data_IF_048599292852
#
_entry.id   IF_048599292852
#
_cell.length_a   1.000
_cell.length_b   1.000
_cell.length_c   1.000
_cell.angle_alpha   90.00
_cell.angle_beta   90.00
_cell.angle_gamma   90.00
#
_symmetry.space_group_name_H-M   'P 1'
#
loop_
_entity.id
_entity.type
_entity.pdbx_description
1 polymer ?
#
# COMPACT_ATOMS: atom_id res chain seq x y z
N UNK A 1 -20.03 -9.36 13.78
CA UNK A 1 -18.66 -8.34 14.78
C UNK A 1 -18.07 -7.34 14.34
N UNK A 2 -17.90 -6.16 14.94
CA UNK A 2 -17.07 -5.71 14.88
C UNK A 2 -15.77 -5.91 14.69
N UNK A 3 -14.88 -5.83 13.51
CA UNK A 3 -13.24 -6.41 13.56
C UNK A 3 -12.33 -5.46 14.38
N UNK A 4 -11.86 -5.97 15.43
CA UNK A 4 -10.61 -5.10 16.17
C UNK A 4 -9.48 -5.04 15.93
N UNK A 5 -9.46 -4.15 14.81
CA UNK A 5 -7.97 -3.68 14.36
C UNK A 5 -7.04 -3.36 15.33
N UNK A 6 -5.96 -3.48 15.03
CA UNK A 6 -4.62 -3.38 16.10
C UNK A 6 -4.01 -1.96 16.01
N UNK A 7 -3.42 -1.08 16.37
CA UNK A 7 -2.84 -0.34 15.89
C UNK A 7 -2.22 -0.40 14.76
N UNK A 8 -1.90 0.45 13.75
CA UNK A 8 -1.22 0.10 12.89
C UNK A 8 -1.25 -0.62 11.89
N UNK A 9 -2.76 -0.98 11.71
CA UNK A 9 -3.48 -1.81 10.69
C UNK A 9 -3.47 -1.56 9.50
N UNK A 10 -2.81 -1.88 8.21
CA UNK A 10 -3.10 -1.19 7.20
C UNK A 10 -4.28 -1.69 6.43
N UNK A 11 -5.23 -1.21 6.63
CA UNK A 11 -6.94 -1.15 6.05
C UNK A 11 -7.44 -0.43 4.75
N UNK A 12 -6.11 0.10 4.21
CA UNK A 12 -6.41 0.19 2.97
C UNK A 12 -4.70 0.80 1.82
N UNK A 13 -4.84 0.00 0.72
CA UNK A 13 -3.98 0.42 -0.20
C UNK A 13 -4.79 1.36 -1.47
N UNK A 14 -4.51 2.87 -1.69
CA UNK A 14 -5.13 3.07 -2.77
C UNK A 14 -4.32 3.44 -3.72
N UNK A 15 -4.94 2.95 -4.72
CA UNK A 15 -4.27 3.62 -6.39
C UNK A 15 -4.91 3.86 -7.38
N UNK A 16 -3.89 5.46 -8.18
CA UNK A 16 -4.54 5.64 -8.59
C UNK A 16 -5.01 5.15 -10.67
N UNK A 17 -5.79 4.86 -11.17
CA UNK A 17 -5.43 4.17 -12.19
C UNK A 17 -5.64 5.11 -13.43
N UNK A 18 -5.65 4.76 -14.78
CA UNK A 18 -6.11 6.19 -15.90
C UNK A 18 -7.52 5.10 -16.63
N UNK A 19 -7.81 3.92 -16.27
CA UNK A 19 -8.80 3.46 -16.97
C UNK A 19 -9.23 2.35 -15.64
N UNK A 20 -10.48 2.96 -14.82
CA UNK A 20 -11.08 2.30 -13.59
C UNK A 20 -11.35 0.99 -14.47
N UNK A 21 -12.36 0.96 -15.44
CA UNK A 21 -12.82 -0.13 -15.40
C UNK A 21 -11.82 -1.73 -15.91
N UNK A 22 -11.08 -1.03 -16.99
CA UNK A 22 -9.89 -2.07 -17.41
C UNK A 22 -8.84 -2.40 -16.06
N UNK A 23 -8.26 -1.46 -15.04
CA UNK A 23 -7.94 -2.22 -14.11
C UNK A 23 -8.79 -2.84 -13.12
N UNK A 24 -9.62 -2.57 -12.53
CA UNK A 24 -10.66 -3.27 -12.01
C UNK A 24 -10.75 -4.73 -12.33
N UNK A 25 -11.17 -4.47 -13.73
CA UNK A 25 -11.49 -6.16 -14.48
C UNK A 25 -10.18 -6.96 -14.08
N UNK A 26 -9.12 -6.21 -14.32
CA UNK A 26 -7.64 -7.06 -14.13
C UNK A 26 -7.13 -7.64 -13.01
N UNK A 27 -7.55 -6.88 -12.15
CA UNK A 27 -7.27 -7.04 -10.73
C UNK A 27 -8.57 -8.21 -10.28
N UNK A 28 -9.57 -8.21 -10.40
CA UNK A 28 -10.96 -8.93 -10.24
C UNK A 28 -10.49 -10.51 -11.14
N UNK A 29 -10.05 -10.63 -11.93
CA UNK A 29 -9.78 -11.23 -13.31
C UNK A 29 -7.87 -12.06 -12.82
N UNK A 30 -7.43 -11.22 -12.52
CA UNK A 30 -5.61 -11.81 -11.84
C UNK A 30 -5.05 -11.85 -10.80
N UNK A 31 -5.64 -10.94 -10.12
CA UNK A 31 -5.41 -11.18 -8.73
C UNK A 31 -6.63 -11.73 -7.83
N UNK A 32 -7.93 -12.39 -8.42
CA UNK A 32 -8.63 -13.10 -7.55
C UNK A 32 -9.24 -12.23 -6.83
N UNK A 33 -9.81 -10.79 -6.84
CA UNK A 33 -10.07 -10.07 -6.22
C UNK A 33 -11.78 -9.93 -6.31
N UNK A 34 -12.67 -9.32 -6.01
CA UNK A 34 -14.06 -8.90 -6.45
C UNK A 34 -14.42 -7.56 -5.75
N UNK A 35 -15.11 -6.72 -6.57
CA UNK A 35 -15.73 -5.50 -6.16
C UNK A 35 -16.49 -5.18 -4.81
N UNK A 36 -15.83 -5.09 -3.43
CA UNK A 36 -17.01 -4.79 -2.25
C UNK A 36 -18.04 -3.77 -2.38
N UNK A 37 -17.33 -2.51 -3.29
CA UNK A 37 -18.18 -1.41 -2.93
C UNK A 37 -17.94 -0.58 -4.21
N UNK A 38 -18.65 0.60 -4.67
CA UNK A 38 -17.81 1.40 -5.59
C UNK A 38 -18.82 2.84 -5.85
N UNK A 39 -18.11 3.97 -6.23
CA UNK A 39 -18.98 5.13 -5.79
C UNK A 39 -18.43 6.38 -6.98
N UNK A 40 -18.46 7.16 -5.81
CA UNK A 40 -17.87 8.61 -6.30
C UNK A 40 -17.00 9.07 -5.43
N UNK A 41 -15.86 9.75 -5.28
CA UNK A 41 -14.91 10.31 -4.12
C UNK A 41 -16.14 11.71 -3.87
N UNK A 42 -16.24 11.51 -2.93
CA UNK A 42 -16.82 12.89 -1.88
C UNK A 42 -15.98 13.97 -1.88
N UNK A 43 -16.41 15.63 -1.99
CA UNK A 43 -15.34 16.19 -2.45
C UNK A 43 -14.83 16.94 -0.86
N UNK A 44 -15.37 16.39 0.31
CA UNK A 44 -14.97 16.35 1.50
C UNK A 44 -13.79 15.44 1.30
N UNK A 45 -13.74 14.81 1.14
CA UNK A 45 -12.52 13.30 0.99
C UNK A 45 -11.42 13.58 0.07
N UNK A 46 -12.18 14.08 -1.17
CA UNK A 46 -10.88 15.00 -2.73
C UNK A 46 -10.01 15.88 -1.77
N UNK A 47 -10.81 16.87 -0.98
CA UNK A 47 -10.06 18.03 0.00
C UNK A 47 -9.31 17.66 0.99
N UNK A 48 -9.55 16.31 2.07
CA UNK A 48 -8.61 16.05 2.58
C UNK A 48 -7.12 15.51 2.02
N UNK A 49 -7.02 15.05 0.75
CA UNK A 49 -6.20 14.84 0.16
C UNK A 49 -5.08 15.66 -0.92
N UNK A 50 -6.10 17.19 -0.35
CA UNK A 50 -5.78 17.97 -1.07
C UNK A 50 -5.29 17.76 -2.54
N UNK A 51 -6.58 16.92 -3.53
CA UNK A 51 -6.71 16.63 -4.21
C UNK A 51 -8.11 16.59 -4.76
N UNK A 52 -8.90 18.30 -4.72
CA UNK A 52 -10.12 18.32 -4.91
C UNK A 52 -10.68 18.34 -6.22
N UNK A 53 -9.70 17.92 -7.78
CA UNK A 53 -10.58 17.39 -8.80
C UNK A 53 -10.93 16.08 -8.87
N UNK A 54 -10.60 14.95 -7.87
CA UNK A 54 -10.60 13.78 -7.36
C UNK A 54 -12.36 13.86 -7.30
N UNK A 55 -12.83 15.27 -6.41
CA UNK A 55 -14.28 15.56 -6.38
C UNK A 55 -15.24 14.64 -7.47
N UNK A 56 -15.63 14.00 -6.88
CA UNK A 56 -16.90 13.07 -8.44
C UNK A 56 -16.56 12.47 -9.19
N UNK A 57 -14.92 12.08 -9.21
CA UNK A 57 -14.28 10.71 -9.57
C UNK A 57 -14.70 9.32 -9.63
N UNK A 58 -15.09 8.04 -10.07
CA UNK A 58 -15.78 7.04 -9.90
C UNK A 58 -14.57 6.33 -8.92
N UNK A 59 -14.68 5.37 -8.24
CA UNK A 59 -13.68 4.21 -7.50
C UNK A 59 -14.01 3.32 -7.10
N UNK A 60 -13.21 1.95 -7.24
CA UNK A 60 -13.59 0.82 -6.76
C UNK A 60 -13.18 0.70 -5.29
N UNK A 61 -13.74 -0.44 -4.50
CA UNK A 61 -13.19 -0.99 -3.57
C UNK A 61 -12.92 -2.46 -4.16
N UNK A 62 -11.91 -3.38 -3.71
CA UNK A 62 -11.59 -4.72 -4.41
C UNK A 62 -11.33 -5.35 -3.12
N UNK A 63 -11.44 -6.56 -2.85
CA UNK A 63 -11.66 -7.39 -1.75
C UNK A 63 -10.76 -8.69 -2.17
N UNK A 64 -10.44 -9.65 -1.54
CA UNK A 64 -10.50 -11.21 -2.02
C UNK A 64 -11.71 -11.63 -2.41
N UNK A 65 -11.69 -12.71 -3.39
CA UNK A 65 -12.75 -13.09 -3.59
C UNK A 65 -13.15 -14.15 -2.33
N UNK A 66 -14.61 -14.30 -2.60
CA UNK A 66 -15.66 -14.94 -1.72
C UNK A 66 -15.87 -14.78 -0.22
N UNK A 67 -15.43 -13.42 -0.54
CA UNK A 67 -16.07 -12.99 1.04
C UNK A 67 -17.30 -12.04 1.18
N UNK A 68 -17.42 -11.55 -0.22
CA UNK A 68 -18.90 -11.28 -0.47
C UNK A 68 -20.62 -12.40 0.40
N UNK A 69 -20.07 -13.29 -0.45
CA UNK A 69 -20.45 -14.60 -0.44
C UNK A 69 -20.69 -14.99 0.76
N UNK A 70 -19.73 -14.72 2.02
CA UNK A 70 -19.38 -15.71 3.17
C UNK A 70 -19.83 -14.42 4.27
N UNK A 71 -19.87 -13.28 3.54
CA UNK A 71 -20.80 -12.30 4.84
C UNK A 71 -19.05 -11.60 5.47
N UNK A 72 -18.01 -12.03 5.45
CA UNK A 72 -17.06 -11.50 5.80
C UNK A 72 -16.42 -9.98 5.17
N UNK A 73 -15.93 -9.37 6.05
CA UNK A 73 -14.77 -8.04 5.90
C UNK A 73 -13.78 -8.79 5.80
N UNK A 74 -12.90 -7.96 4.81
CA UNK A 74 -11.44 -8.11 4.49
C UNK A 74 -10.62 -7.78 5.44
N UNK A 75 -9.34 -8.15 5.90
CA UNK A 75 -8.32 -7.68 6.62
C UNK A 75 -8.00 -6.30 5.94
N UNK A 76 -7.59 -6.03 4.45
CA UNK A 76 -7.38 -4.92 3.70
C UNK A 76 -8.22 -5.10 2.60
N UNK A 77 -8.64 -3.64 2.12
CA UNK A 77 -9.02 -3.54 0.81
C UNK A 77 -8.06 -2.86 -0.35
N UNK A 78 -8.02 -3.08 -1.77
CA UNK A 78 -6.99 -1.87 -2.36
C UNK A 78 -8.27 -1.10 -2.80
N UNK A 79 -7.95 -0.09 -3.21
CA UNK A 79 -8.84 1.17 -3.57
C UNK A 79 -8.44 1.75 -4.75
N UNK A 80 -9.01 1.43 -6.11
CA UNK A 80 -9.31 2.21 -7.02
C UNK A 80 -9.54 3.40 -7.63
N UNK A 81 -9.35 4.21 -8.19
CA UNK A 81 -9.40 5.65 -8.57
C UNK A 81 -9.52 6.09 -9.68
N UNK A 82 -10.48 6.38 -10.73
CA UNK A 82 -10.35 7.35 -11.74
C UNK A 82 -9.24 7.92 -11.76
N UNK A 83 -8.39 8.31 -12.42
CA UNK A 83 -7.95 9.96 -12.97
C UNK A 83 -8.72 10.67 -13.41
N UNK A 84 -8.65 11.61 -12.93
CA UNK A 84 -9.53 12.91 -13.50
C UNK A 84 -9.11 13.29 -14.89
N UNK A 85 -7.62 13.08 -15.26
CA UNK A 85 -6.67 13.38 -16.84
C UNK A 85 -6.55 11.96 -17.01
N UNK A 86 -6.14 12.07 -18.46
CA UNK A 86 -5.05 11.05 -18.69
C UNK A 86 -3.65 11.14 -18.31
N UNK A 87 -2.45 10.43 -18.08
CA UNK A 87 -1.61 10.95 -17.29
C UNK A 87 -0.64 9.67 -17.53
N UNK A 88 0.98 10.09 -17.99
CA UNK A 88 2.06 9.02 -17.95
C UNK A 88 2.23 8.78 -16.81
N UNK A 89 2.39 7.46 -16.74
CA UNK A 89 2.53 6.52 -15.87
C UNK A 89 4.41 6.88 -15.85
N UNK A 90 4.50 7.01 -14.27
CA UNK A 90 6.00 6.81 -13.46
C UNK A 90 6.12 6.53 -13.17
N UNK A 91 7.34 5.25 -13.37
CA UNK A 91 7.87 4.08 -12.44
C UNK A 91 7.81 4.56 -10.94
N UNK A 92 7.45 4.02 -10.27
CA UNK A 92 7.60 3.97 -8.71
C UNK A 92 9.00 3.63 -8.08
N UNK A 93 9.60 2.93 -8.57
CA UNK A 93 11.15 2.09 -8.78
C UNK A 93 11.91 3.30 -8.41
N UNK A 94 11.61 4.51 -9.49
CA UNK A 94 13.09 5.32 -9.55
C UNK A 94 12.33 6.74 -8.85
N UNK A 95 11.45 7.00 -8.08
CA UNK A 95 10.86 8.04 -7.17
C UNK A 95 10.99 7.87 -5.92
N UNK A 96 10.61 8.88 -5.16
CA UNK A 96 9.86 8.54 -3.71
C UNK A 96 8.65 8.77 -3.31
N UNK A 97 8.55 8.62 -1.90
CA UNK A 97 6.86 8.34 -1.74
C UNK A 97 7.07 6.62 -2.25
N UNK A 98 5.39 6.21 -1.65
CA UNK A 98 5.06 5.07 -1.72
C UNK A 98 5.50 4.12 -3.32
N UNK A 99 6.08 3.44 -3.00
CA UNK A 99 7.08 1.88 -4.03
C UNK A 99 5.98 1.16 -4.09
N UNK A 100 5.40 0.22 -3.64
CA UNK A 100 4.82 -0.76 -3.53
C UNK A 100 3.92 -0.87 -2.28
N UNK A 101 2.67 -1.95 -2.73
CA UNK A 101 2.67 -2.71 -1.53
C UNK A 101 2.86 -4.42 -1.27
N UNK A 102 3.12 -4.60 -0.41
CA UNK A 102 3.13 -6.13 0.21
C UNK A 102 2.04 -6.70 0.40
N UNK A 103 1.78 -7.73 -0.56
CA UNK A 103 0.29 -8.49 -0.34
C UNK A 103 0.70 -10.28 -0.14
N UNK A 104 0.09 -10.46 0.82
CA UNK A 104 0.68 -12.26 1.27
C UNK A 104 -0.16 -12.99 -0.08
N UNK A 105 0.52 -13.95 -0.28
CA UNK A 105 -0.12 -14.85 -1.49
C UNK A 105 -0.31 -16.15 -0.93
N UNK A 106 -1.30 -17.06 -1.14
CA UNK A 106 -1.44 -18.35 -0.79
C UNK A 106 -0.04 -19.38 -1.97
N UNK A 107 0.12 -18.92 -2.95
CA UNK A 107 0.75 -19.81 -4.02
C UNK A 107 1.41 -18.45 -4.89
N UNK A 108 2.57 -18.31 -4.84
CA UNK A 108 3.45 -17.32 -5.90
C UNK A 108 3.91 -17.82 -6.91
N UNK A 109 4.05 -19.19 -7.05
CA UNK A 109 4.48 -19.54 -8.46
C UNK A 109 3.04 -20.07 -8.77
N UNK A 110 2.16 -20.27 -8.24
CA UNK A 110 0.81 -20.25 -9.21
C UNK A 110 0.21 -18.91 -9.69
N UNK A 111 0.36 -17.75 -8.74
CA UNK A 111 0.24 -16.52 -9.13
C UNK A 111 0.99 -16.16 -10.39
N UNK A 112 2.27 -16.47 -10.33
CA UNK A 112 3.28 -15.89 -11.65
C UNK A 112 2.52 -16.68 -12.82
N UNK A 113 2.40 -17.88 -12.69
CA UNK A 113 1.96 -18.52 -14.44
C UNK A 113 0.10 -18.04 -14.83
N UNK A 114 -0.17 -17.63 -13.68
CA UNK A 114 -1.97 -16.74 -13.93
C UNK A 114 -1.31 -15.21 -14.58
N UNK A 115 -0.40 -14.76 -14.13
CA UNK A 115 -0.02 -13.04 -14.18
C UNK A 115 1.46 -13.18 -16.11
N UNK A 116 1.77 -13.99 -16.01
CA UNK A 116 2.06 -13.96 -17.63
C UNK A 116 1.05 -14.00 -18.40
N UNK A 117 1.83 -12.68 -19.21
CA UNK A 117 0.89 -12.40 -20.40
C UNK A 117 -0.50 -11.72 -20.16
N UNK A 118 -1.14 -11.25 -19.28
CA UNK A 118 -1.55 -10.39 -18.34
C UNK A 118 -1.16 -8.92 -18.74
N UNK A 119 -2.27 -7.98 -17.90
CA UNK A 119 -1.76 -6.30 -17.91
C UNK A 119 -0.45 -6.03 -17.44
N UNK A 120 -0.43 -7.00 -16.26
CA UNK A 120 0.76 -7.16 -15.32
C UNK A 120 1.89 -7.37 -15.92
N UNK A 121 3.12 -6.91 -15.39
CA UNK A 121 4.83 -7.28 -15.80
C UNK A 121 4.85 -7.43 -14.75
N UNK A 122 5.98 -9.09 -14.64
CA UNK A 122 6.24 -9.07 -13.47
C UNK A 122 8.13 -8.84 -13.71
N UNK A 123 8.62 -8.35 -12.95
CA UNK A 123 9.72 -7.81 -12.48
C UNK A 123 10.86 -8.66 -11.32
N UNK A 124 10.46 -9.33 -10.68
CA UNK A 124 11.22 -10.10 -9.58
C UNK A 124 10.30 -11.63 -9.80
N UNK A 125 10.30 -12.48 -10.80
CA UNK A 125 10.02 -14.10 -10.39
C UNK A 125 9.95 -14.49 -9.16
N UNK A 126 9.24 -15.34 -8.71
CA UNK A 126 9.26 -16.07 -6.96
C UNK A 126 10.43 -16.74 -6.95
N UNK A 127 11.08 -16.10 -5.90
CA UNK A 127 12.01 -16.63 -5.92
C UNK A 127 12.34 -16.84 -4.07
N UNK A 128 12.69 -18.30 -3.64
CA UNK A 128 13.16 -18.23 -2.06
C UNK A 128 14.39 -16.87 -2.23
N UNK A 129 14.68 -15.62 -1.09
CA UNK A 129 15.71 -15.10 -1.05
C UNK A 129 16.53 -16.04 0.01
N UNK A 130 17.94 -15.35 0.21
CA UNK A 130 19.19 -16.15 1.03
C UNK A 130 18.70 -15.19 1.91
N UNK A 131 18.73 -16.11 2.98
CA UNK A 131 19.15 -15.23 4.33
C UNK A 131 17.48 -15.09 5.44
N UNK A 132 16.43 -15.16 4.44
CA UNK A 132 14.72 -15.05 4.56
C UNK A 132 14.36 -16.49 4.25
N UNK A 133 14.39 -17.49 4.80
CA UNK A 133 13.51 -19.25 4.34
C UNK A 133 12.38 -18.71 4.56
N UNK A 134 11.43 -17.81 5.06
CA UNK A 134 10.14 -18.19 5.32
C UNK A 134 9.18 -17.50 4.73
N UNK A 135 9.69 -16.62 3.66
CA UNK A 135 8.68 -16.40 2.20
C UNK A 135 9.28 -16.37 0.97
N UNK A 136 8.91 -16.11 -0.02
CA UNK A 136 8.87 -16.42 -1.14
C UNK A 136 8.43 -14.97 -1.85
N UNK A 137 9.10 -13.62 -2.14
CA UNK A 137 8.92 -12.87 -2.64
C UNK A 137 8.80 -12.79 -4.67
N UNK A 138 7.50 -12.18 -4.58
CA UNK A 138 7.56 -11.98 -6.26
C UNK A 138 7.29 -10.12 -6.52
N UNK A 139 8.07 -9.70 -7.45
CA UNK A 139 7.49 -8.33 -8.05
C UNK A 139 6.73 -8.67 -8.65
N UNK A 140 5.86 -7.21 -8.85
CA UNK A 140 5.08 -7.42 -10.56
C UNK A 140 4.81 -5.75 -10.34
N UNK A 141 4.80 -5.24 -11.28
CA UNK A 141 4.30 -3.84 -11.99
C UNK A 141 2.61 -3.75 -13.00
N UNK A 142 1.85 -3.07 -12.75
CA UNK A 142 0.66 -2.96 -13.09
C UNK A 142 0.52 -1.63 -14.12
N UNK A 143 -0.20 -1.59 -15.08
CA UNK A 143 -0.31 -0.79 -16.06
C UNK A 143 -0.10 0.64 -16.03
N UNK A 144 -0.57 0.72 -14.82
CA UNK A 144 -0.20 2.50 -14.33
C UNK A 144 0.69 2.97 -13.27
N UNK A 145 1.80 2.02 -13.72
CA UNK A 145 3.06 1.47 -12.66
C UNK A 145 3.09 1.20 -11.34
N UNK A 146 1.78 0.90 -10.50
CA UNK A 146 1.37 0.32 -9.35
C UNK A 146 2.37 -0.80 -9.12
N UNK A 147 3.21 -1.15 -8.18
CA UNK A 147 3.79 -1.87 -7.84
C UNK A 147 3.34 -2.63 -6.76
N UNK A 148 3.09 -4.11 -6.95
CA UNK A 148 3.12 -5.08 -5.71
C UNK A 148 4.26 -6.13 -5.39
N UNK A 149 4.63 -6.17 -4.12
CA UNK A 149 5.69 -7.89 -3.82
C UNK A 149 4.02 -8.57 -3.21
N UNK A 150 4.33 -9.32 -3.94
CA UNK A 150 3.73 -10.91 -3.76
C UNK A 150 4.36 -11.58 -2.90
N UNK A 151 3.60 -11.32 -1.59
CA UNK A 151 5.00 -12.40 -0.92
C UNK A 151 4.01 -13.82 0.23
N UNK A 152 4.47 -15.15 -0.76
CA UNK A 152 4.45 -16.75 -0.28
C UNK A 152 4.79 -16.67 1.25
N UNK A 153 4.10 -16.56 2.03
CA UNK A 153 4.76 -16.36 3.74
C UNK A 153 4.66 -17.81 4.07
N UNK A 154 5.73 -18.66 4.32
CA UNK A 154 5.34 -20.20 5.03
C UNK A 154 5.66 -19.87 6.75
N UNK A 155 5.89 -19.27 7.35
CA UNK A 155 6.10 -19.55 8.84
C UNK A 155 6.20 -17.68 9.15
N UNK A 156 6.07 -17.49 9.99
CA UNK A 156 6.34 -16.28 10.93
C UNK A 156 7.90 -16.28 11.49
N UNK A 157 8.39 -15.53 11.85
CA UNK A 157 9.70 -15.93 12.70
C UNK A 157 9.63 -15.17 14.24
N UNK A 158 10.94 -15.42 15.21
CA UNK A 158 10.71 -14.81 16.21
C UNK A 158 10.45 -13.16 16.13
N UNK A 159 11.11 -12.67 15.30
CA UNK A 159 11.45 -11.35 14.83
C UNK A 159 10.12 -10.21 14.55
N UNK A 160 9.66 -10.84 13.29
CA UNK A 160 8.06 -10.88 12.77
C UNK A 160 7.22 -11.69 12.44
N UNK A 161 6.16 -10.71 12.80
CA UNK A 161 4.77 -11.61 12.76
C UNK A 161 3.88 -11.30 11.57
N UNK A 162 4.22 -11.66 10.52
CA UNK A 162 4.08 -12.18 9.10
C UNK A 162 2.91 -13.01 9.21
N UNK A 163 1.57 -12.32 8.44
CA UNK A 163 0.43 -13.33 8.32
C UNK A 163 0.43 -13.96 7.32
N UNK A 164 0.04 -15.43 7.36
CA UNK A 164 0.10 -16.38 6.48
C UNK A 164 -0.99 -16.10 5.35
N UNK A 165 -1.28 -16.12 4.00
CA UNK A 165 -2.51 -15.54 3.47
C UNK A 165 -3.82 -17.02 3.36
N UNK A 166 -4.82 -16.25 4.01
CA UNK A 166 -6.28 -17.26 3.77
C UNK A 166 -6.55 -17.02 2.41
N UNK A 167 -6.69 -16.89 1.74
CA UNK A 167 -6.62 -16.06 0.61
C UNK A 167 -5.81 -16.53 -1.02
N UNK A 168 -6.22 -16.77 -2.09
CA UNK A 168 -5.01 -16.85 -3.10
C UNK A 168 -4.52 -15.25 -3.11
N UNK A 169 -4.58 -14.32 -2.96
CA UNK A 169 -4.12 -13.24 -2.86
C UNK A 169 -4.81 -12.19 -1.49
N UNK A 170 -4.58 -11.95 -0.43
CA UNK A 170 -5.52 -11.76 0.78
C UNK A 170 -4.72 -10.32 0.94
N UNK A 171 -4.43 -9.83 2.20
CA UNK A 171 -4.18 -8.79 2.58
C UNK A 171 -2.59 -8.10 2.50
N UNK A 172 -3.12 -6.79 2.17
CA UNK A 172 -1.50 -6.08 2.69
C UNK A 172 -1.29 -5.87 3.69
N UNK A 173 -0.20 -6.13 4.02
CA UNK A 173 0.78 -6.53 5.10
C UNK A 173 1.95 -5.60 5.75
N UNK A 174 2.44 -5.15 4.81
CA UNK A 174 3.44 -4.05 4.49
C UNK A 174 3.43 -3.23 3.57
N UNK A 175 3.57 -1.41 3.66
CA UNK A 175 3.71 -0.68 2.57
C UNK A 175 5.18 -0.23 2.38
N UNK A 176 5.67 -0.18 1.66
CA UNK A 176 7.35 -0.09 1.19
C UNK A 176 7.04 1.40 0.89
N UNK A 177 8.18 2.25 1.26
CA UNK A 177 8.27 3.84 0.89
C UNK A 177 10.04 3.86 0.44
N UNK A 178 9.98 4.43 -0.37
CA UNK A 178 11.31 4.69 -1.07
C UNK A 178 11.60 6.21 -0.79
N UNK A 179 12.58 6.11 -0.10
CA UNK A 179 12.89 7.61 0.78
C UNK A 179 14.23 7.83 -0.19
N UNK A 180 14.94 9.39 0.37
CA UNK A 180 16.24 9.81 0.06
C UNK A 180 16.80 9.78 1.59
N UNK A 181 16.11 9.71 2.60
CA UNK A 181 16.99 9.37 3.49
C UNK A 181 16.35 8.46 4.64
N UNK A 182 16.52 7.22 4.69
CA UNK A 182 16.05 6.31 5.74
C UNK A 182 15.80 6.85 7.09
N UNK A 183 16.93 7.10 7.15
CA UNK A 183 17.35 7.43 9.13
C UNK A 183 16.18 8.41 9.38
N UNK A 184 16.06 9.52 8.70
CA UNK A 184 14.95 10.87 9.13
C UNK A 184 13.75 9.98 8.61
N UNK A 185 13.17 9.22 8.17
CA UNK A 185 11.96 8.98 7.46
C UNK A 185 11.42 7.82 9.03
N UNK A 186 12.16 6.76 9.20
CA UNK A 186 11.94 5.93 10.15
C UNK A 186 12.16 6.57 11.79
N UNK A 187 12.67 7.55 11.63
CA UNK A 187 12.65 8.55 13.17
C UNK A 187 10.90 9.63 13.26
N UNK A 188 10.95 9.96 12.41
CA UNK A 188 9.59 10.72 12.16
C UNK A 188 8.65 9.99 11.70
N UNK A 189 7.99 8.82 11.37
CA UNK A 189 7.19 8.22 11.06
C UNK A 189 7.32 7.20 12.35
N UNK A 190 8.46 7.12 12.94
CA UNK A 190 8.08 6.04 13.82
C UNK A 190 7.53 7.10 14.95
N UNK A 191 7.84 8.04 15.18
CA UNK A 191 7.57 9.35 15.99
C UNK A 191 5.62 9.50 16.26
N UNK A 192 5.66 10.11 15.03
CA UNK A 192 4.42 10.20 14.12
C UNK A 192 2.84 9.47 14.41
N UNK A 193 3.54 8.40 14.15
CA UNK A 193 2.53 7.58 14.00
C UNK A 193 2.70 6.10 15.35
N UNK A 194 3.18 6.59 16.20
CA UNK A 194 3.90 5.58 16.97
C UNK A 194 4.14 3.86 16.93
N UNK A 195 4.97 3.91 15.93
CA UNK A 195 5.59 2.38 15.76
C UNK A 195 6.92 2.25 16.16
N UNK A 196 7.10 1.39 16.70
CA UNK A 196 8.57 1.01 16.81
C UNK A 196 9.38 0.52 15.45
N UNK A 197 10.52 0.47 15.88
CA UNK A 197 11.98 0.67 15.24
C UNK A 197 12.07 -1.10 14.78
N UNK A 198 11.96 -1.55 14.06
CA UNK A 198 12.15 -2.83 13.83
C UNK A 198 13.28 -3.48 13.08
N UNK A 199 13.51 -4.58 12.56
CA UNK A 199 14.60 -4.65 12.08
C UNK A 199 15.40 -4.26 10.79
N UNK A 200 16.88 -4.31 10.51
CA UNK A 200 17.02 -3.81 9.45
C UNK A 200 17.96 -4.68 8.32
N UNK A 201 17.77 -4.68 7.28
CA UNK A 201 18.23 -5.36 6.38
C UNK A 201 19.03 -4.85 5.36
N UNK A 202 19.72 -5.47 4.99
CA UNK A 202 20.48 -5.32 3.25
C UNK A 202 20.38 -6.62 2.61
N UNK A 203 19.78 -6.13 1.75
CA UNK A 203 19.29 -6.84 0.72
C UNK A 203 19.43 -6.51 -0.85
N UNK A 204 19.66 -7.50 -1.84
CA UNK A 204 19.66 -7.10 -3.20
C UNK A 204 18.31 -7.18 -3.69
N UNK A 205 17.63 -6.18 -4.81
CA UNK A 205 16.60 -5.50 -4.79
C UNK A 205 16.31 -5.53 -6.09
N UNK A 206 15.68 -6.32 -7.07
CA UNK A 206 16.16 -6.71 -8.21
C UNK A 206 15.51 -5.45 -8.98
N UNK A 207 14.02 -5.00 -8.23
CA UNK A 207 13.29 -3.95 -8.92
C UNK A 207 14.75 -3.14 -9.29
N UNK A 208 15.06 -2.24 -7.84
CA UNK A 208 16.18 -0.68 -8.05
C UNK A 208 17.14 -0.85 -8.63
N UNK A 209 17.84 -2.48 -8.48
CA UNK A 209 18.98 -2.35 -9.33
C UNK A 209 18.64 -2.50 -10.88
N UNK A 210 17.41 -2.70 -11.34
CA UNK A 210 17.19 -2.94 -13.03
C UNK A 210 16.47 -1.48 -13.01
N UNK A 211 16.35 -0.62 -12.38
CA UNK A 211 15.28 0.69 -12.16
C UNK A 211 16.08 1.67 -12.68
N UNK A 212 17.56 1.73 -11.74
CA UNK A 212 18.59 2.09 -12.07
C UNK A 212 19.90 1.66 -12.43
N UNK A 213 19.87 0.72 -13.22
CA UNK A 213 20.90 0.25 -14.13
C UNK A 213 22.25 -0.22 -13.41
N UNK A 214 21.78 -0.62 -12.10
CA UNK A 214 22.62 -0.83 -10.50
C UNK A 214 23.24 -2.62 -11.17
N UNK A 215 24.40 -2.64 -10.67
CA UNK A 215 24.90 -4.19 -10.75
C UNK A 215 24.39 -5.33 -9.94
N UNK A 216 23.30 -6.36 -10.61
CA UNK A 216 22.82 -6.87 -10.22
C UNK A 216 22.82 -7.57 -8.57
N UNK A 217 24.20 -7.56 -8.10
CA UNK A 217 24.49 -8.14 -6.83
C UNK A 217 24.46 -6.83 -5.88
N UNK A 218 24.15 -5.22 -6.08
CA UNK A 218 23.97 -4.19 -5.58
C UNK A 218 22.86 -4.59 -4.40
N UNK A 219 23.56 -4.05 -3.04
CA UNK A 219 22.62 -4.33 -2.15
C UNK A 219 21.80 -3.08 -1.49
N UNK A 220 20.62 -3.25 -0.89
CA UNK A 220 19.99 -1.94 -0.97
C UNK A 220 19.73 -2.10 0.75
N UNK A 221 19.73 -0.48 1.87
CA UNK A 221 19.67 -1.08 3.10
C UNK A 221 17.80 -0.69 3.20
N UNK A 222 16.99 -1.77 4.05
CA UNK A 222 15.56 -0.95 4.21
C UNK A 222 15.41 -1.20 5.59
N UNK A 223 14.68 -0.96 6.14
CA UNK A 223 14.40 -0.86 7.82
C UNK A 223 12.66 -0.97 7.99
N UNK A 224 12.63 -1.77 9.20
CA UNK A 224 11.19 -1.58 8.94
C UNK A 224 10.51 -1.10 10.95
N UNK A 225 9.25 -0.22 10.11
CA UNK A 225 8.54 -0.04 11.20
C UNK A 225 7.11 -0.77 11.99
N UNK A 226 7.14 -1.41 12.71
CA UNK A 226 6.41 -2.34 13.58
C UNK A 226 5.63 -1.60 14.63
N UNK A 227 4.17 -2.53 14.90
CA UNK A 227 3.60 -2.72 15.82
C UNK A 227 3.40 -3.57 16.01
N UNK A 228 4.08 -3.47 18.18
CA UNK A 228 4.56 -4.89 18.13
C UNK A 228 5.64 -5.47 17.84
N UNK A 229 5.14 -6.56 17.08
CA UNK A 229 6.13 -7.21 16.27
C UNK A 229 5.40 -7.35 14.73
N UNK A 230 4.58 -6.94 14.62
CA UNK A 230 4.18 -7.03 12.75
C UNK A 230 4.72 -5.56 11.87
N UNK A 231 5.07 -6.12 11.15
CA UNK A 231 5.69 -4.64 10.17
C UNK A 231 4.42 -4.11 9.80
N UNK A 232 4.85 -3.01 9.61
CA UNK A 232 3.57 -1.89 8.69
C UNK A 232 4.07 -1.43 7.63
N UNK A 233 5.15 -0.80 8.06
CA UNK A 233 5.86 -0.14 6.77
C UNK A 233 7.60 -0.20 6.91
N UNK A 234 7.56 -0.73 5.65
CA UNK A 234 8.97 -1.26 5.33
C UNK A 234 9.18 0.41 4.32
N UNK A 235 10.39 1.01 4.89
CA UNK A 235 11.81 2.43 4.50
C UNK A 235 12.38 1.72 3.78
N UNK A 236 12.52 2.29 2.33
CA UNK A 236 14.18 1.97 1.71
C UNK A 236 14.97 3.00 1.61
N UNK A 237 16.05 2.79 1.71
CA UNK A 237 16.97 3.68 0.91
C UNK A 237 17.28 3.70 -0.27
N UNK A 238 16.40 4.96 -0.87
CA UNK A 238 16.97 5.06 -2.30
C UNK A 238 18.44 5.47 -2.93
N UNK A 239 18.87 4.94 -3.70
CA UNK A 239 20.16 5.62 -5.20
C UNK A 239 19.87 7.24 -5.13
N UNK A 240 21.18 8.01 -4.95
CA UNK A 240 20.84 9.06 -4.99
C UNK A 240 20.27 9.64 -6.16
N UNK A 241 20.42 8.82 -7.43
CA UNK A 241 19.40 8.91 -8.72
C UNK A 241 18.08 8.79 -8.76
N UNK A 242 17.31 8.83 -7.71
CA UNK A 242 16.33 8.69 -7.62
C UNK A 242 15.42 10.23 -7.50
N UNK A 243 14.20 10.40 -7.54
CA UNK A 243 13.85 11.47 -7.73
C UNK A 243 12.47 11.78 -7.12
N UNK A 244 12.20 13.51 -6.67
CA UNK A 244 10.85 13.53 -6.08
C UNK A 244 9.63 12.82 -7.44
N UNK A 245 8.71 11.87 -7.32
CA UNK A 245 7.44 11.82 -7.94
C UNK A 245 7.03 13.03 -8.03
N UNK A 246 6.54 13.21 -9.78
CA UNK A 246 6.41 14.49 -10.51
C UNK A 246 5.06 14.11 -9.82
N UNK A 247 3.88 15.41 -9.37
CA UNK A 247 2.51 16.18 -8.92
C UNK A 247 1.91 16.24 -10.81
N UNK A 248 0.93 15.79 -10.74
CA UNK A 248 0.02 15.81 -11.76
C UNK A 248 -0.61 17.39 -11.68
N UNK A 249 -0.73 18.22 -12.56
CA UNK A 249 -1.72 19.69 -12.52
C UNK A 249 -2.94 18.41 -11.91
N UNK A 250 -3.38 17.84 -12.24
CA UNK A 250 -4.72 17.58 -11.51
C UNK A 250 -5.22 15.98 -10.70
N UNK A 251 -5.09 16.31 -9.52
CA UNK A 251 -5.02 14.91 -8.77
C UNK A 251 -4.14 13.89 -8.11
N UNK A 252 -4.34 13.21 -8.18
CA UNK A 252 -2.77 12.58 -7.32
C UNK A 252 -2.10 11.70 -8.45
N UNK A 253 -0.42 11.57 -8.40
CA UNK A 253 0.34 10.34 -9.05
C UNK A 253 -0.46 9.24 -9.93
N UNK A 254 -0.60 8.64 -10.68
CA UNK A 254 -1.02 6.81 -10.55
C UNK A 254 -0.11 6.25 -10.00
N UNK A 255 -0.48 4.87 -9.50
CA UNK A 255 0.09 3.76 -9.44
C UNK A 255 -0.56 3.85 -7.60
N UNK A 256 0.38 3.85 -6.69
CA UNK A 256 0.51 3.73 -4.82
C UNK A 256 0.66 5.18 -4.62
N UNK A 257 -0.68 5.52 -4.40
CA UNK A 257 -0.70 6.70 -3.58
C UNK A 257 -1.23 7.38 -2.50
N UNK A 258 -1.69 6.18 -1.82
CA UNK A 258 -2.74 6.56 -0.53
C UNK A 258 -2.21 5.23 0.26
N UNK A 259 -1.90 5.13 1.83
CA UNK A 259 -2.16 4.15 2.38
C UNK A 259 -3.19 4.69 3.50
N UNK A 260 -3.72 3.94 3.97
CA UNK A 260 -4.93 3.74 4.96
C UNK A 260 -4.78 2.96 6.31
N UNK A 261 -4.38 3.89 7.27
CA UNK A 261 -3.95 3.17 8.70
C UNK A 261 -5.35 2.97 9.63
N UNK A 262 -4.99 1.95 10.21
CA UNK A 262 -5.82 2.13 11.62
C UNK A 262 -5.30 2.59 12.75
N UNK A 263 -5.79 3.33 13.53
CA UNK A 263 -4.81 3.94 14.71
C UNK A 263 -5.97 4.30 15.69
N UNK A 264 -5.74 3.59 16.99
CA UNK A 264 -6.39 3.28 18.51
C UNK A 264 -6.99 4.63 18.80
N UNK A 265 -6.29 6.08 18.79
CA UNK A 265 -6.95 7.32 19.07
C UNK A 265 -5.81 8.21 18.35
N UNK A 266 -6.48 9.27 17.51
CA UNK A 266 -5.52 10.10 16.75
C UNK A 266 -5.51 11.56 17.66
N UNK A 267 -6.11 11.63 18.87
CA UNK A 267 -5.68 12.90 19.42
C UNK A 267 -4.18 12.16 20.73
N UNK A 268 -3.60 11.38 20.40
CA UNK A 268 -2.78 10.91 20.82
C UNK A 268 -1.46 10.48 19.93
N UNK A 269 -1.23 10.63 18.80
CA UNK A 269 -0.94 11.05 17.92
C UNK A 269 0.09 12.09 17.58
N UNK A 270 1.38 12.21 17.49
CA UNK A 270 2.11 14.03 17.43
C UNK A 270 1.78 13.67 16.31
N UNK A 271 0.53 14.59 15.84
CA UNK A 271 0.36 15.33 14.28
C UNK A 271 0.48 16.92 13.95
N UNK A 272 0.91 16.75 13.81
CA UNK A 272 2.12 18.73 14.18
C UNK A 272 1.17 18.90 12.72
N UNK A 273 1.31 18.73 11.86
CA UNK A 273 0.76 18.44 10.36
C UNK A 273 0.07 17.89 9.44
N UNK A 274 -1.49 17.43 10.34
CA UNK A 274 -2.00 16.47 10.14
C UNK A 274 -3.26 17.57 9.66
N UNK A 275 -3.65 17.36 8.59
CA UNK A 275 -5.39 17.54 8.26
C UNK A 275 -6.21 17.14 8.90
N UNK A 276 -6.42 17.60 10.19
CA UNK A 276 -7.53 16.97 10.94
C UNK A 276 -8.95 17.29 10.33
N UNK A 277 -9.33 16.30 9.51
CA UNK A 277 -10.58 16.60 9.22
C UNK A 277 -11.89 15.82 10.18
N UNK A 278 -11.99 16.95 10.80
CA UNK A 278 -13.30 16.86 12.04
C UNK A 278 -14.38 16.32 10.90
N UNK A 279 -15.17 14.83 11.99
CA UNK A 279 -16.46 14.57 11.76
C UNK A 279 -16.60 14.52 10.11
N UNK A 280 -15.90 14.26 9.56
CA UNK A 280 -16.39 13.93 8.15
C UNK A 280 -16.66 12.55 8.34
N UNK A 281 -17.91 12.28 8.40
CA UNK A 281 -18.99 11.50 8.47
C UNK A 281 -18.69 10.81 6.86
N UNK A 282 -18.13 10.26 6.89
CA UNK A 282 -18.15 9.29 5.48
C UNK A 282 -18.94 8.32 5.33
N UNK A 283 -20.31 8.24 5.75
CA UNK A 283 -21.41 7.99 5.67
C UNK A 283 -21.28 7.05 4.96
N UNK A 284 -21.17 6.05 5.53
CA UNK A 284 -21.65 4.48 4.25
C UNK A 284 -20.44 3.74 3.49
N UNK A 285 -19.29 4.27 3.53
CA UNK A 285 -18.64 3.14 2.97
C UNK A 285 -17.96 2.54 3.87
N UNK A 286 -17.65 1.35 3.44
CA UNK A 286 -17.09 -0.17 3.81
C UNK A 286 -15.86 0.36 4.47
N UNK A 287 -14.97 1.15 4.04
CA UNK A 287 -13.54 1.26 4.44
C UNK A 287 -13.77 2.26 5.91
N UNK A 288 -14.78 3.55 5.95
CA UNK A 288 -14.82 4.12 7.23
C UNK A 288 -16.13 4.16 8.23
N UNK A 289 -16.59 3.15 7.94
CA UNK A 289 -18.05 2.97 8.97
C UNK A 289 -17.88 3.94 10.59
N UNK A 290 -18.05 5.05 9.98
CA UNK A 290 -18.13 6.25 11.01
C UNK A 290 -16.83 6.32 11.36
N UNK A 291 -15.39 5.93 11.20
CA UNK A 291 -14.22 6.11 11.84
C UNK A 291 -13.95 7.49 11.30
N UNK A 292 -13.23 8.47 12.66
CA UNK A 292 -12.92 10.07 12.51
C UNK A 292 -11.85 9.69 11.37
N UNK A 293 -11.30 10.67 11.27
CA UNK A 293 -9.93 10.52 9.82
C UNK A 293 -9.17 11.81 9.93
N UNK A 294 -7.77 11.36 10.19
CA UNK A 294 -6.62 12.31 9.40
C UNK A 294 -5.99 11.98 8.30
N UNK A 295 -5.10 12.87 7.64
CA UNK A 295 -4.27 12.81 6.65
C UNK A 295 -3.40 13.39 7.07
N UNK A 296 -2.04 12.71 7.14
CA UNK A 296 -0.48 13.07 6.81
C UNK A 296 -0.08 12.99 5.60
N UNK A 297 0.72 13.81 5.26
CA UNK A 297 1.35 14.27 4.03
C UNK A 297 2.79 14.19 4.64
N UNK A 298 3.93 13.52 3.94
CA UNK A 298 4.88 12.81 4.33
C UNK A 298 5.64 13.75 3.31
N UNK A 299 7.47 13.88 3.49
CA UNK A 299 8.50 14.49 3.37
C UNK A 299 8.59 14.30 1.45
N UNK A 300 8.56 13.34 1.00
CA UNK A 300 8.34 13.07 -0.46
C UNK A 300 6.95 13.18 -1.02
N UNK A 301 5.83 13.93 -0.54
CA UNK A 301 4.84 13.93 -0.94
C UNK A 301 3.87 12.90 -1.02
N UNK A 302 4.31 11.54 -0.14
CA UNK A 302 3.23 10.80 0.15
C UNK A 302 1.99 10.60 1.29
N UNK A 303 1.09 9.82 0.74
CA UNK A 303 -0.44 10.48 1.93
C UNK A 303 -0.46 9.37 2.36
N UNK A 304 -1.00 9.48 4.00
CA UNK A 304 -0.99 8.47 5.17
C UNK A 304 -2.61 9.03 4.82
N UNK A 305 -3.13 8.25 5.66
CA UNK A 305 -5.16 8.66 5.87
C UNK A 305 -4.83 7.29 6.87
N UNK A 306 -5.40 8.23 8.48
CA UNK A 306 -5.34 7.38 9.55
C UNK A 306 -6.76 7.47 9.33
N UNK A 307 -7.45 6.32 10.31
CA UNK A 307 -8.88 6.01 10.52
C UNK A 307 -8.64 5.96 12.22
N UNK A 308 -10.07 5.93 12.86
CA UNK A 308 -10.08 5.82 13.88
C UNK A 308 -11.37 5.06 13.98
N UNK A 309 -11.91 3.87 14.47
CA UNK A 309 -13.34 3.08 14.40
C UNK A 309 -13.58 3.78 15.69
N UNK A 310 -15.03 4.38 15.85
CA UNK A 310 -15.53 3.75 17.20
C UNK A 310 -15.42 3.10 18.02
N UNK A 311 -14.61 3.04 19.20
CA UNK A 311 -14.99 1.76 20.45
C UNK A 311 -16.47 1.59 20.80
N UNK A 312 -16.55 0.29 20.64
CA UNK A 312 -17.23 -0.74 20.95
C UNK A 312 -18.28 -0.78 22.30
#
# INVERSE_FOLDING_TARGET
>A
MPINYQHGHIRCGTIVVNDLALSRDLYCLKLNHEVAEQGLISAPLASSWEAESLANTPYCLLQPKGLLSANKQPESYLRLIQSPTQQTPVPHATTFGWCSFEINVRDAFELYDKLKGSGFTVVGPPKKMDGISNTIPMQVVGPDQEVFYLNQVLSSDEKTDIPIAEHDVDRIFIVVLGSPDRDSYLNNYGQQLKLSKGPTFELRYSLINRAFNLDPETKHTLSLLQSGRRPVIEIDGYPSQAKARPKPDQGLSLGNAIVTLVVDDLDALNLDQAIKNGDAKMASSLLYQGARTAMIKGNSSELIELIEYPKS
#
